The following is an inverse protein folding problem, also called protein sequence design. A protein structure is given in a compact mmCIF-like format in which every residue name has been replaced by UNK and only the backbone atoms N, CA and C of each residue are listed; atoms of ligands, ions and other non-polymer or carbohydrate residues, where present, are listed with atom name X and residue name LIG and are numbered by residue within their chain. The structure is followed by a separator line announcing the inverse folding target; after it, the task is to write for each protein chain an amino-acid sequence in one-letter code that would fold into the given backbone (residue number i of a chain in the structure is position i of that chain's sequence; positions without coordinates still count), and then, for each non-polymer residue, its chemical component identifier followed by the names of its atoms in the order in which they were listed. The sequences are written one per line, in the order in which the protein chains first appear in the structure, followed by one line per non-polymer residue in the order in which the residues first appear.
data_IF_821757291850
#
_entry.id   IF_821757291850
#
_cell.length_a   1.000
_cell.length_b   1.000
_cell.length_c   1.000
_cell.angle_alpha   90.00
_cell.angle_beta   90.00
_cell.angle_gamma   90.00
#
_symmetry.space_group_name_H-M   'P 1'
#
loop_
_entity.id
_entity.type
_entity.pdbx_description
1 polymer ?
#
# COMPACT_ATOMS: atom_id res chain seq x y z
N UNK A 1 33.80 -7.77 6.05
CA UNK A 1 32.98 -6.92 5.31
C UNK A 1 31.80 -6.40 5.77
N UNK A 2 31.85 -4.55 6.59
CA UNK A 2 30.38 -4.06 6.80
C UNK A 2 29.50 -3.92 6.01
N UNK A 3 28.42 -5.31 6.37
CA UNK A 3 27.04 -4.99 5.20
C UNK A 3 26.63 -3.64 5.34
N UNK A 4 26.63 -2.67 4.65
CA UNK A 4 25.71 -1.12 4.20
C UNK A 4 23.57 -1.95 4.53
N UNK A 5 23.50 -1.12 5.43
CA UNK A 5 22.03 -1.75 5.23
C UNK A 5 21.57 -0.37 5.12
N UNK A 6 19.99 -0.44 4.26
CA UNK A 6 18.99 0.27 3.97
C UNK A 6 18.08 0.51 4.60
N UNK A 7 17.15 1.86 5.16
CA UNK A 7 15.82 1.84 5.79
C UNK A 7 15.06 2.94 5.21
N UNK A 8 14.05 2.42 4.68
CA UNK A 8 12.84 3.28 4.28
C UNK A 8 11.87 3.68 5.10
N UNK A 9 12.25 5.33 5.27
CA UNK A 9 10.83 5.35 6.13
C UNK A 9 9.97 6.19 4.58
N UNK A 10 8.55 5.95 5.47
CA UNK A 10 7.43 5.79 4.49
C UNK A 10 6.19 7.10 4.74
N UNK A 11 6.23 6.92 3.78
CA UNK A 11 4.99 8.51 4.19
C UNK A 11 3.69 8.42 3.15
N UNK A 12 2.94 7.50 3.33
CA UNK A 12 1.90 6.80 2.54
C UNK A 12 0.59 7.15 2.75
N UNK A 13 -0.58 6.73 1.76
CA UNK A 13 -1.76 7.24 1.96
C UNK A 13 -2.36 6.01 1.43
N UNK A 14 -2.41 5.08 0.88
CA UNK A 14 -2.84 3.73 -0.05
C UNK A 14 -2.26 2.59 1.30
N UNK A 15 -1.26 2.65 1.90
CA UNK A 15 -1.59 1.07 3.04
C UNK A 15 -2.16 0.64 3.55
N UNK A 16 -2.45 -0.45 4.09
CA UNK A 16 -3.54 -1.24 4.56
C UNK A 16 -3.05 -2.15 5.46
N UNK A 17 -3.39 -1.86 6.23
CA UNK A 17 -3.25 -3.02 7.94
C UNK A 17 -3.92 -4.32 7.60
N UNK A 18 -2.88 -5.17 7.37
CA UNK A 18 -3.03 -6.51 7.58
C UNK A 18 -2.73 -7.47 8.66
N UNK A 19 -2.54 -6.63 9.95
CA UNK A 19 -2.45 -7.56 11.00
C UNK A 19 -3.55 -8.51 11.43
N UNK A 20 -4.47 -8.54 11.45
CA UNK A 20 -6.17 -9.22 11.46
C UNK A 20 -5.97 -10.88 10.57
N UNK A 21 -4.68 -10.46 9.51
CA UNK A 21 -4.88 -11.52 8.50
C UNK A 21 -3.59 -11.77 8.13
N UNK A 22 -2.56 -11.48 9.48
CA UNK A 22 -1.17 -11.83 9.53
C UNK A 22 -0.68 -13.22 10.54
N UNK A 23 -0.03 -14.18 10.05
CA UNK A 23 0.34 -15.25 11.05
C UNK A 23 0.87 -14.49 12.22
N UNK A 24 1.87 -13.59 12.58
CA UNK A 24 2.39 -12.98 13.07
C UNK A 24 1.33 -11.53 13.84
N UNK A 25 1.16 -11.67 14.34
CA UNK A 25 -0.24 -10.52 14.82
C UNK A 25 0.60 -9.19 15.76
N UNK A 26 1.26 -10.08 16.09
CA UNK A 26 2.46 -8.42 16.66
C UNK A 26 2.87 -7.24 16.41
N UNK A 27 3.42 -8.21 14.60
CA UNK A 27 4.09 -7.46 13.89
C UNK A 27 2.64 -6.44 13.40
N UNK A 28 3.61 -4.63 13.50
CA UNK A 28 2.50 -3.89 13.06
C UNK A 28 2.51 -3.85 11.05
N UNK A 29 2.25 -4.79 10.86
CA UNK A 29 2.64 -5.09 9.66
C UNK A 29 0.93 -3.85 8.51
N UNK A 30 2.13 -3.65 7.31
CA UNK A 30 0.93 -2.87 6.50
C UNK A 30 1.42 -3.45 5.26
N UNK A 31 0.37 -3.22 4.54
CA UNK A 31 0.74 -3.92 3.32
C UNK A 31 0.39 -2.83 1.72
N UNK A 32 1.76 -2.86 1.16
CA UNK A 32 1.60 -1.90 -0.28
C UNK A 32 0.94 -2.61 -1.08
N UNK A 33 -0.10 -1.68 -1.91
CA UNK A 33 -0.37 -1.87 -3.17
C UNK A 33 0.67 -2.55 -4.59
N UNK A 34 0.68 -2.83 -5.05
CA UNK A 34 1.79 -3.29 -6.19
C UNK A 34 1.25 -1.97 -6.68
N UNK A 35 2.62 -1.68 -7.84
CA UNK A 35 3.36 -0.18 -8.33
C UNK A 35 2.40 1.19 -7.58
N UNK A 36 2.72 1.48 -6.34
CA UNK A 36 2.48 2.32 -5.45
C UNK A 36 3.84 3.03 -5.81
N UNK A 37 3.63 4.69 -6.25
CA UNK A 37 4.71 5.37 -6.28
C UNK A 37 5.17 6.30 -5.27
N UNK A 38 6.38 6.23 -5.36
CA UNK A 38 6.80 7.08 -4.45
C UNK A 38 7.76 8.50 -4.74
N UNK A 39 8.00 9.32 -4.26
CA UNK A 39 9.17 10.50 -4.21
C UNK A 39 10.52 9.85 -3.23
N UNK A 40 11.78 10.04 -3.46
CA UNK A 40 12.87 10.42 -2.64
C UNK A 40 12.86 11.58 -2.31
N UNK A 41 11.90 11.96 -0.55
CA UNK A 41 12.14 13.49 -0.21
C UNK A 41 13.23 13.51 0.71
N UNK A 42 14.07 12.48 1.30
CA UNK A 42 15.73 13.01 1.88
C UNK A 42 16.34 11.82 1.94
N UNK A 43 17.58 11.82 1.94
CA UNK A 43 18.14 10.98 2.47
C UNK A 43 19.46 11.15 3.51
N UNK A 44 20.12 10.05 4.27
CA UNK A 44 20.66 10.13 5.60
C UNK A 44 21.67 8.92 5.18
N UNK A 45 22.67 9.26 5.65
CA UNK A 45 23.94 8.27 6.12
C UNK A 45 24.23 8.36 7.22
N UNK A 46 23.82 7.20 7.90
CA UNK A 46 24.66 7.11 9.40
C UNK A 46 25.75 5.79 9.33
N UNK A 47 26.83 6.19 9.45
CA UNK A 47 27.60 4.59 9.54
C UNK A 47 27.45 3.99 8.28
N UNK A 48 27.15 2.71 9.03
CA UNK A 48 26.53 1.37 7.55
C UNK A 48 24.94 1.46 7.55
N UNK A 49 24.33 2.09 7.61
CA UNK A 49 22.47 2.39 7.98
C UNK A 49 22.74 3.88 6.74
N UNK A 50 21.86 3.64 5.83
CA UNK A 50 21.43 4.52 4.62
C UNK A 50 20.14 4.94 4.80
N UNK A 51 18.99 5.83 5.12
CA UNK A 51 18.16 6.00 5.34
C UNK A 51 17.56 6.55 4.21
N UNK A 52 16.51 6.40 3.93
CA UNK A 52 15.62 7.11 2.66
C UNK A 52 14.11 7.13 2.90
N UNK A 53 13.91 8.55 3.02
CA UNK A 53 12.38 8.93 3.17
C UNK A 53 12.10 9.30 1.82
N UNK A 54 10.75 8.01 1.91
CA UNK A 54 9.94 8.28 0.97
C UNK A 54 8.48 8.99 0.92
N UNK A 55 7.80 9.52 -0.25
CA UNK A 55 6.41 9.96 -0.15
C UNK A 55 6.01 9.86 -1.13
N UNK A 56 4.27 9.14 -0.94
CA UNK A 56 3.58 8.31 -1.41
C UNK A 56 3.04 9.43 -2.62
N UNK A 57 3.17 9.09 -4.13
CA UNK A 57 2.62 9.72 -5.02
C UNK A 57 0.84 9.56 -5.51
N UNK A 58 0.71 10.18 -6.12
CA UNK A 58 -0.69 9.87 -6.71
C UNK A 58 -0.53 8.98 -8.40
N UNK A 59 -0.25 8.16 -8.47
CA UNK A 59 -0.07 7.20 -10.08
C UNK A 59 -1.06 8.26 -11.11
N UNK A 60 -0.12 8.19 -11.75
CA UNK A 60 -0.63 8.86 -13.56
C UNK A 60 -1.79 8.22 -13.90
N UNK A 61 -2.07 7.37 -13.43
CA UNK A 61 -3.41 6.50 -14.07
C UNK A 61 -4.02 5.55 -12.90
N UNK A 62 -5.59 5.02 -13.17
CA UNK A 62 -5.69 4.05 -12.05
C UNK A 62 -5.03 2.87 -12.24
N UNK A 63 -4.38 2.43 -10.74
CA UNK A 63 -3.94 0.77 -11.40
C UNK A 63 -5.08 0.01 -11.25
N UNK A 64 -6.18 -0.06 -10.30
CA UNK A 64 -6.97 -1.03 -10.55
C UNK A 64 -8.58 -0.36 -11.67
N UNK A 65 -8.79 -1.69 -12.24
CA UNK A 65 -10.00 -1.42 -12.91
C UNK A 65 -11.95 -1.31 -12.18
N UNK A 66 -12.54 -0.21 -12.31
CA UNK A 66 -13.43 -0.11 -11.37
C UNK A 66 -14.53 -1.90 -11.41
N UNK A 67 -14.84 -1.91 -10.24
CA UNK A 67 -15.38 -3.24 -10.23
C UNK A 67 -17.37 -2.89 -10.92
N UNK A 68 -17.32 -3.66 -11.87
CA UNK A 68 -18.58 -3.46 -12.47
C UNK A 68 -19.72 -3.70 -11.46
N UNK A 69 -20.64 -2.68 -11.30
CA UNK A 69 -22.03 -2.74 -10.76
C UNK A 69 -23.04 -3.55 -11.47
N UNK A 70 -22.86 -5.06 -10.82
CA UNK A 70 -24.39 -5.91 -11.45
C UNK A 70 -25.29 -5.44 -11.05
N UNK A 71 -26.24 -4.48 -11.35
CA UNK A 71 -28.02 -4.04 -10.91
C UNK A 71 -28.35 -5.29 -11.08
N UNK A 72 -28.94 -5.73 -10.28
CA UNK A 72 -29.77 -6.86 -9.81
C UNK A 72 -31.01 -6.41 -10.90
N UNK A 73 -31.62 -7.72 -11.86
CA UNK A 73 -32.54 -7.68 -12.67
C UNK A 73 -33.81 -6.76 -11.54
N UNK A 74 -34.97 -6.60 -11.84
CA UNK A 74 -36.40 -5.53 -11.48
C UNK A 74 -36.70 -6.87 -10.62
N UNK A 75 -37.26 -7.22 -9.80
CA UNK A 75 -37.84 -7.97 -8.85
C UNK A 75 -39.11 -7.77 -9.79
N UNK A 76 -39.72 -8.78 -10.06
CA UNK A 76 -40.56 -8.67 -11.07
C UNK A 76 -41.71 -9.17 -9.97
N UNK A 77 -42.24 -8.71 -9.73
CA UNK A 77 -43.80 -8.83 -8.61
C UNK A 77 -44.48 -9.76 -9.62
N UNK A 78 -44.14 -10.77 -9.78
CA UNK A 78 -45.35 -11.82 -9.75
C UNK A 78 -46.12 -11.71 -9.40
N UNK A 79 -47.53 -11.40 -9.54
CA UNK A 79 -49.02 -11.43 -8.81
C UNK A 79 -49.74 -12.93 -8.71
N UNK A 80 -50.17 -13.29 -7.67
CA UNK A 80 -50.48 -13.79 -6.44
C UNK A 80 -50.39 -15.33 -6.85
#
# INVERSE_FOLDING_TARGET
MTSTRTMFTLQCQSARDIRRHSYYRAEDEVLLMAATQFNVVSCLNQGNLHIIQLEETSPPFPLLQPVPVVVPPPINPTLP
#
